data_IF_734777946727
#
_entry.id   IF_734777946727
#
_cell.length_a   1.000
_cell.length_b   1.000
_cell.length_c   1.000
_cell.angle_alpha   90.00
_cell.angle_beta   90.00
_cell.angle_gamma   90.00
#
_symmetry.space_group_name_H-M   'P 1'
#
loop_
_entity.id
_entity.type
_entity.pdbx_description
1 polymer ?
#
# COMPACT_ATOMS: atom_id res chain seq x y z
N UNK A 1 40.29 29.10 -32.96
CA UNK A 1 39.19 28.66 -33.44
C UNK A 1 38.85 27.83 -32.08
N UNK A 2 38.98 27.98 -31.07
CA UNK A 2 38.23 27.64 -29.76
C UNK A 2 37.36 26.70 -29.71
N UNK A 3 37.61 25.46 -28.56
CA UNK A 3 36.83 24.43 -28.73
C UNK A 3 35.07 24.28 -28.28
N UNK A 4 34.52 23.68 -28.96
CA UNK A 4 32.77 23.44 -29.06
C UNK A 4 32.41 22.19 -29.62
N UNK A 5 32.75 20.89 -28.85
CA UNK A 5 32.54 19.62 -28.92
C UNK A 5 32.28 18.60 -27.25
N UNK A 6 31.99 19.78 -26.09
CA UNK A 6 32.07 19.02 -24.93
C UNK A 6 30.36 19.21 -24.44
N UNK A 7 29.80 19.97 -25.30
CA UNK A 7 28.25 20.40 -24.38
C UNK A 7 27.57 20.02 -24.99
N UNK A 8 27.19 18.60 -26.06
CA UNK A 8 26.36 18.18 -26.85
C UNK A 8 26.26 17.00 -25.71
N UNK A 9 27.58 16.30 -25.78
CA UNK A 9 27.08 14.98 -24.44
C UNK A 9 26.45 14.88 -23.59
N UNK A 10 26.93 16.17 -22.80
CA UNK A 10 26.70 16.26 -21.55
C UNK A 10 24.94 16.77 -21.08
N UNK A 11 24.53 17.57 -22.48
CA UNK A 11 22.58 17.10 -22.88
C UNK A 11 22.24 16.29 -22.77
N UNK A 12 23.19 15.22 -23.60
CA UNK A 12 22.67 13.71 -24.08
C UNK A 12 22.42 12.98 -22.78
N UNK A 13 23.24 13.32 -21.79
CA UNK A 13 23.83 12.70 -20.48
C UNK A 13 22.44 13.38 -19.46
N UNK A 14 21.90 14.25 -19.43
CA UNK A 14 20.96 14.41 -19.26
C UNK A 14 19.69 14.84 -19.49
N UNK A 15 19.29 14.80 -20.87
CA UNK A 15 18.40 14.26 -21.63
C UNK A 15 17.16 12.58 -21.67
N UNK A 16 18.11 11.74 -21.22
CA UNK A 16 17.60 10.54 -21.34
C UNK A 16 16.49 10.37 -20.38
N UNK A 17 16.23 10.58 -19.14
CA UNK A 17 15.14 10.89 -18.35
C UNK A 17 13.82 11.68 -18.43
N UNK A 18 14.17 12.55 -19.56
CA UNK A 18 13.07 12.92 -20.15
C UNK A 18 12.72 12.34 -21.53
N UNK A 19 13.04 11.07 -21.67
CA UNK A 19 12.53 10.44 -23.01
C UNK A 19 10.95 10.42 -23.10
N UNK A 20 10.34 9.95 -23.87
CA UNK A 20 8.80 10.00 -23.77
C UNK A 20 8.37 8.68 -23.17
N UNK A 21 9.41 7.57 -23.18
CA UNK A 21 8.99 6.47 -22.87
C UNK A 21 8.92 6.55 -20.75
N UNK A 22 9.69 7.53 -20.15
CA UNK A 22 9.60 7.88 -19.14
C UNK A 22 8.10 8.93 -18.50
N UNK A 23 7.50 9.18 -19.71
CA UNK A 23 5.81 10.07 -19.04
C UNK A 23 5.27 9.23 -17.93
N UNK A 24 5.03 8.77 -18.30
CA UNK A 24 4.09 7.34 -17.09
C UNK A 24 4.69 7.69 -15.65
N UNK A 25 5.80 7.36 -15.85
CA UNK A 25 6.55 7.26 -14.55
C UNK A 25 6.69 8.72 -14.20
N UNK A 26 6.76 9.91 -14.97
CA UNK A 26 7.04 11.31 -14.34
C UNK A 26 5.50 11.64 -13.96
N UNK A 27 4.70 11.40 -14.18
CA UNK A 27 3.08 11.78 -13.96
C UNK A 27 2.92 10.95 -12.38
N UNK A 28 3.36 9.87 -12.35
CA UNK A 28 3.28 8.89 -11.21
C UNK A 28 3.93 9.66 -10.15
N UNK A 29 5.38 10.08 -10.39
CA UNK A 29 5.88 11.06 -9.76
C UNK A 29 5.53 12.25 -9.15
N UNK A 30 4.92 12.55 -10.23
CA UNK A 30 4.03 13.98 -9.93
C UNK A 30 2.90 13.94 -9.18
N UNK A 31 2.41 12.93 -9.10
CA UNK A 31 1.50 12.85 -8.01
C UNK A 31 1.80 12.68 -6.74
N UNK A 32 2.72 11.59 -6.89
CA UNK A 32 3.33 10.96 -5.73
C UNK A 32 3.89 12.40 -4.77
N UNK A 33 4.31 13.27 -5.05
CA UNK A 33 5.46 14.35 -4.82
C UNK A 33 4.01 15.65 -4.48
N UNK A 34 3.09 15.30 -4.77
CA UNK A 34 1.80 16.75 -4.47
C UNK A 34 0.96 16.00 -3.51
N UNK A 35 1.52 14.64 -3.23
CA UNK A 35 0.36 14.11 -2.27
C UNK A 35 1.34 14.61 -1.00
N UNK A 36 2.57 13.67 -1.55
CA UNK A 36 3.86 14.26 -0.14
C UNK A 36 4.16 15.83 0.40
N UNK A 37 3.19 16.68 -0.68
CA UNK A 37 4.05 17.95 -0.40
C UNK A 37 2.66 18.90 0.34
N UNK A 38 1.42 18.05 0.06
CA UNK A 38 0.26 18.50 0.67
C UNK A 38 0.02 17.79 2.41
N UNK A 39 0.98 16.46 2.66
CA UNK A 39 0.93 15.53 3.34
C UNK A 39 1.60 16.61 4.35
N UNK A 40 3.05 16.29 4.23
CA UNK A 40 4.46 17.75 5.15
C UNK A 40 3.69 18.78 5.44
N UNK A 41 2.76 19.38 4.44
CA UNK A 41 1.82 20.70 4.87
C UNK A 41 1.32 20.62 5.83
N UNK A 42 -0.18 19.41 6.12
CA UNK A 42 -0.67 19.06 7.07
C UNK A 42 0.03 18.74 8.51
N UNK A 43 1.06 17.83 7.92
CA UNK A 43 1.68 17.41 9.43
C UNK A 43 2.34 18.72 9.92
N UNK A 44 3.28 19.81 9.14
CA UNK A 44 3.47 20.32 10.15
C UNK A 44 2.71 21.21 10.45
N UNK A 45 0.83 21.43 9.87
CA UNK A 45 0.27 22.23 10.44
C UNK A 45 -0.25 21.86 12.25
N UNK A 46 -0.33 20.29 12.28
CA UNK A 46 -0.91 19.37 13.25
C UNK A 46 0.36 19.66 13.99
N UNK A 47 1.55 19.88 13.70
CA UNK A 47 3.10 19.34 14.63
C UNK A 47 2.78 21.21 15.13
N UNK A 48 2.50 22.38 14.72
CA UNK A 48 2.47 23.48 15.24
C UNK A 48 1.30 23.95 15.94
N UNK A 49 0.10 23.11 15.70
CA UNK A 49 -0.87 23.05 16.68
C UNK A 49 -1.19 22.31 17.56
N UNK A 50 -0.56 21.03 17.89
CA UNK A 50 -0.21 20.09 18.98
C UNK A 50 0.84 20.92 19.91
N UNK A 51 2.30 21.46 19.08
CA UNK A 51 3.52 21.70 19.80
C UNK A 51 4.08 23.58 20.07
N UNK A 52 2.86 24.02 19.30
CA UNK A 52 3.68 25.70 19.24
C UNK A 52 4.26 25.68 18.13
N UNK A 53 5.13 26.73 17.65
CA UNK A 53 6.09 27.59 17.07
C UNK A 53 7.37 26.91 17.62
N UNK A 54 8.12 26.18 16.59
CA UNK A 54 9.25 26.00 16.91
C UNK A 54 10.30 27.17 17.62
N UNK A 55 11.02 26.78 18.60
CA UNK A 55 12.22 27.90 18.63
C UNK A 55 13.19 27.28 18.18
N UNK A 56 14.12 28.62 17.88
CA UNK A 56 15.17 28.17 16.99
C UNK A 56 16.19 27.34 18.03
N UNK A 57 16.30 25.60 17.21
CA UNK A 57 17.63 24.88 17.51
C UNK A 57 18.49 25.64 17.43
N UNK A 58 19.68 26.09 17.82
CA UNK A 58 21.05 25.93 17.42
C UNK A 58 21.53 25.05 16.20
N UNK A 59 22.14 25.77 15.23
CA UNK A 59 22.27 24.82 14.04
C UNK A 59 23.51 23.87 14.48
N UNK A 60 23.21 22.05 13.94
CA UNK A 60 23.69 21.36 14.75
C UNK A 60 25.09 21.13 13.19
N UNK A 61 26.14 21.51 13.25
CA UNK A 61 26.76 21.33 12.39
C UNK A 61 27.91 19.90 11.82
N UNK A 62 26.66 18.96 12.03
CA UNK A 62 27.25 17.78 11.84
C UNK A 62 27.56 16.49 10.81
N UNK A 63 26.67 17.48 9.67
CA UNK A 63 26.79 16.68 8.59
C UNK A 63 27.55 17.41 6.80
N UNK A 64 28.56 18.49 7.35
CA UNK A 64 29.16 18.43 6.25
C UNK A 64 30.39 17.90 5.46
N UNK A 65 30.71 17.04 6.29
CA UNK A 65 31.89 15.92 6.16
C UNK A 65 32.23 14.99 5.23
N UNK A 66 31.01 14.99 4.40
CA UNK A 66 30.91 13.67 3.32
C UNK A 66 30.98 13.91 2.21
N UNK A 67 31.50 15.70 1.24
CA UNK A 67 31.32 16.01 0.62
C UNK A 67 32.99 16.77 0.30
N UNK A 68 33.83 16.04 0.12
CA UNK A 68 34.87 16.37 -0.94
C UNK A 68 35.85 14.33 -1.23
N UNK A 69 35.84 14.89 -2.13
CA UNK A 69 37.03 13.19 -2.71
C UNK A 69 37.35 11.93 -3.30
N UNK A 70 37.04 11.92 -4.11
CA UNK A 70 37.16 10.62 -4.98
C UNK A 70 36.81 10.41 -6.63
N UNK A 71 36.72 11.45 -7.55
CA UNK A 71 35.95 10.74 -9.03
C UNK A 71 37.66 10.89 -9.98
N UNK A 72 38.46 9.76 -9.61
CA UNK A 72 39.25 9.52 -11.36
C UNK A 72 39.64 8.62 -11.45
N UNK A 73 38.57 7.39 -11.72
CA UNK A 73 38.68 6.44 -12.65
C UNK A 73 38.67 6.33 -14.06
N UNK A 74 38.97 5.62 -14.41
CA UNK A 74 39.68 5.99 -16.26
C UNK A 74 38.70 4.60 -16.95
N UNK A 75 38.00 4.95 -17.49
CA UNK A 75 36.91 4.05 -18.29
C UNK A 75 37.47 3.41 -19.36
N UNK A 76 38.35 2.13 -19.55
CA UNK A 76 38.46 1.49 -20.03
C UNK A 76 37.82 0.13 -20.78
N UNK A 77 37.15 0.85 -21.65
CA UNK A 77 36.09 -0.21 -22.51
C UNK A 77 36.75 -1.23 -23.83
N UNK A 78 36.88 -2.36 -22.90
CA UNK A 78 37.40 -3.47 -23.83
C UNK A 78 36.57 -4.36 -23.79
N UNK A 79 36.09 -4.87 -24.97
CA UNK A 79 35.15 -6.09 -25.03
C UNK A 79 35.93 -7.35 -25.17
N UNK A 80 34.93 -7.85 -23.59
CA UNK A 80 35.57 -9.54 -23.45
C UNK A 80 35.07 -10.46 -24.40
N UNK A 81 35.72 -10.76 -25.17
CA UNK A 81 35.23 -12.21 -25.37
C UNK A 81 35.07 -13.34 -24.62
N UNK A 82 34.04 -13.88 -24.06
CA UNK A 82 34.09 -14.87 -22.50
C UNK A 82 34.09 -16.40 -23.47
N UNK A 83 34.99 -16.73 -23.03
CA UNK A 83 35.09 -18.58 -23.65
C UNK A 83 34.26 -19.35 -22.95
N UNK A 84 33.00 -19.78 -23.13
CA UNK A 84 32.13 -20.28 -22.46
C UNK A 84 32.51 -22.38 -22.20
N UNK A 85 33.21 -22.79 -23.64
CA UNK A 85 33.89 -24.07 -23.66
C UNK A 85 34.81 -24.42 -22.51
N UNK A 86 35.32 -23.54 -21.67
CA UNK A 86 36.36 -23.23 -20.64
C UNK A 86 36.36 -23.90 -19.06
N UNK A 87 35.27 -22.98 -19.11
CA UNK A 87 34.32 -22.90 -17.45
C UNK A 87 33.92 -24.17 -17.23
N UNK A 88 35.11 -24.61 -15.77
CA UNK A 88 34.73 -25.86 -15.61
C UNK A 88 33.74 -25.28 -14.07
N UNK A 89 32.79 -25.85 -14.26
CA UNK A 89 31.51 -25.70 -13.06
C UNK A 89 31.89 -26.20 -11.89
N UNK A 90 32.54 -25.50 -10.93
CA UNK A 90 33.13 -26.44 -9.68
C UNK A 90 32.03 -27.31 -9.16
N UNK A 91 32.24 -28.30 -8.45
CA UNK A 91 31.45 -29.15 -7.66
C UNK A 91 30.41 -28.51 -6.78
N UNK A 92 31.21 -27.38 -5.80
CA UNK A 92 30.10 -26.18 -5.41
C UNK A 92 28.96 -25.76 -5.73
N UNK A 93 29.42 -25.33 -6.82
CA UNK A 93 28.00 -24.53 -7.71
C UNK A 93 27.22 -25.73 -8.12
N UNK A 94 28.06 -26.90 -8.69
CA UNK A 94 26.65 -27.99 -9.02
C UNK A 94 25.97 -28.35 -7.81
N UNK A 95 26.31 -28.13 -6.49
CA UNK A 95 25.68 -28.80 -5.22
C UNK A 95 24.64 -27.30 -4.71
N UNK A 96 25.23 -25.81 -5.36
CA UNK A 96 24.23 -24.86 -4.63
C UNK A 96 22.98 -25.10 -6.06
N UNK A 97 23.47 -25.57 -7.43
CA UNK A 97 21.93 -25.23 -8.22
C UNK A 97 20.82 -26.65 -7.81
N UNK A 98 21.72 -27.64 -7.58
CA UNK A 98 20.16 -28.88 -7.23
C UNK A 98 19.76 -28.30 -5.94
N UNK A 99 20.89 -27.74 -4.94
CA UNK A 99 19.85 -26.89 -3.94
C UNK A 99 18.63 -26.19 -4.41
N UNK A 100 18.55 -24.99 -4.99
CA UNK A 100 17.80 -24.53 -5.65
C UNK A 100 16.63 -24.85 -6.27
N UNK A 101 17.42 -25.76 -6.90
CA UNK A 101 16.28 -26.63 -7.63
C UNK A 101 15.29 -27.30 -6.45
N UNK A 102 15.37 -28.21 -5.88
CA UNK A 102 14.70 -28.95 -4.56
C UNK A 102 14.30 -27.45 -4.23
N UNK A 103 14.32 -26.15 -3.47
CA UNK A 103 14.09 -25.39 -2.70
C UNK A 103 12.32 -24.76 -3.92
N UNK A 104 12.87 -24.58 -5.02
CA UNK A 104 11.86 -24.01 -6.11
C UNK A 104 10.81 -25.22 -6.47
N UNK A 105 11.63 -26.91 -6.31
CA UNK A 105 10.30 -27.65 -6.43
C UNK A 105 9.25 -27.64 -4.93
N UNK A 106 9.85 -27.54 -4.21
CA UNK A 106 9.04 -27.38 -2.54
C UNK A 106 8.51 -26.26 -2.28
N UNK A 107 8.88 -25.15 -2.51
CA UNK A 107 7.69 -24.20 -2.48
C UNK A 107 6.92 -24.02 -3.67
N UNK A 108 6.41 -24.69 -5.16
CA UNK A 108 5.50 -24.85 -5.95
C UNK A 108 4.76 -26.19 -5.30
N UNK A 109 5.44 -26.91 -4.59
CA UNK A 109 4.86 -27.91 -3.91
C UNK A 109 3.90 -27.40 -2.89
N UNK A 110 4.41 -26.55 -1.82
CA UNK A 110 3.59 -25.84 -1.02
C UNK A 110 2.48 -24.79 -1.80
N UNK A 111 2.97 -24.33 -2.54
CA UNK A 111 1.91 -23.48 -3.38
C UNK A 111 0.46 -24.51 -4.21
N UNK A 112 0.76 -25.40 -4.37
CA UNK A 112 -0.07 -26.21 -4.45
C UNK A 112 -1.01 -26.61 -3.83
N UNK A 113 -0.20 -26.91 -2.96
CA UNK A 113 -1.13 -27.40 -1.26
C UNK A 113 -1.97 -26.42 -1.22
N UNK A 114 -1.49 -25.03 -0.93
CA UNK A 114 -2.18 -23.96 -0.40
C UNK A 114 -3.05 -23.41 -1.26
N UNK A 115 -2.89 -23.38 -2.50
CA UNK A 115 -3.74 -23.18 -3.76
C UNK A 115 -5.30 -24.38 -3.48
N UNK A 116 -5.29 -25.73 -3.15
CA UNK A 116 -5.81 -26.26 -2.48
C UNK A 116 -6.89 -26.31 -2.12
N UNK A 117 -6.10 -25.69 -0.71
CA UNK A 117 -6.79 -25.12 0.65
C UNK A 117 -7.48 -24.35 0.88
N UNK A 118 -7.37 -23.43 -0.27
CA UNK A 118 -8.19 -22.11 -0.86
C UNK A 118 -9.17 -22.04 -1.63
N UNK A 119 -9.61 -23.20 -1.88
CA UNK A 119 -10.68 -23.34 -2.39
C UNK A 119 -11.95 -24.00 -1.26
N UNK A 120 -11.64 -24.50 -0.19
CA UNK A 120 -12.26 -24.52 1.00
C UNK A 120 -12.38 -23.43 2.19
N UNK A 121 -11.83 -21.78 1.17
CA UNK A 121 -11.88 -20.46 1.77
C UNK A 121 -13.23 -19.77 1.42
N UNK A 122 -13.74 -18.90 2.56
CA UNK A 122 -14.65 -18.00 2.32
C UNK A 122 -14.37 -16.72 2.69
N UNK A 123 -14.88 -16.16 1.39
CA UNK A 123 -14.47 -14.24 1.92
C UNK A 123 -15.25 -13.87 2.70
N UNK A 124 -14.93 -12.95 3.59
CA UNK A 124 -15.44 -12.47 4.88
C UNK A 124 -16.11 -11.24 4.15
N UNK A 125 -16.26 -11.12 3.04
CA UNK A 125 -17.11 -10.24 2.35
C UNK A 125 -18.62 -10.96 1.87
N UNK A 126 -18.39 -11.56 2.61
CA UNK A 126 -19.68 -12.61 1.95
C UNK A 126 -20.69 -12.62 3.32
N UNK A 127 -21.65 -11.54 3.32
CA UNK A 127 -22.53 -11.06 4.51
C UNK A 127 -22.81 -12.53 5.36
N UNK A 128 -22.28 -13.42 5.95
CA UNK A 128 -22.65 -14.08 7.30
C UNK A 128 -24.62 -14.17 7.61
N UNK A 129 -24.88 -12.51 7.40
CA UNK A 129 -25.64 -12.44 7.83
C UNK A 129 -26.98 -12.78 6.57
N UNK A 130 -26.70 -13.45 5.14
CA UNK A 130 -27.41 -14.58 4.54
C UNK A 130 -28.04 -15.88 5.54
N UNK A 131 -27.20 -16.27 6.18
CA UNK A 131 -27.77 -17.28 6.80
C UNK A 131 -28.10 -17.41 8.23
N UNK A 132 -27.94 -16.58 8.89
CA UNK A 132 -27.94 -16.43 10.42
C UNK A 132 -29.33 -15.80 10.30
N UNK A 133 -30.60 -15.08 8.58
CA UNK A 133 -31.55 -14.75 8.82
C UNK A 133 -31.71 -16.48 8.48
N UNK A 134 -31.85 -17.28 9.70
CA UNK A 134 -32.80 -18.71 9.99
C UNK A 134 -34.54 -17.64 9.71
N UNK A 135 -34.78 -17.95 8.33
CA UNK A 135 -36.01 -17.73 7.63
C UNK A 135 -36.59 -18.67 8.89
N UNK A 136 -37.17 -18.26 10.04
CA UNK A 136 -38.29 -18.30 10.53
C UNK A 136 -39.72 -18.27 9.70
N UNK A 137 -40.26 -19.20 9.26
CA UNK A 137 -41.39 -19.38 8.26
C UNK A 137 -42.58 -18.71 9.03
N UNK A 138 -42.50 -18.82 10.38
CA UNK A 138 -43.42 -17.96 11.22
C UNK A 138 -42.93 -16.52 11.43
N UNK A 139 -44.24 -15.46 11.30
CA UNK A 139 -44.43 -14.72 11.41
C UNK A 139 -43.80 -14.06 12.46
N UNK A 140 -42.73 -13.00 13.09
CA UNK A 140 -42.61 -12.56 14.22
C UNK A 140 -43.66 -12.13 15.21
N UNK A 141 -43.83 -12.75 16.44
CA UNK A 141 -44.90 -12.34 16.98
C UNK A 141 -44.91 -11.13 17.97
N UNK A 142 -43.92 -10.43 17.45
CA UNK A 142 -43.57 -8.77 18.49
C UNK A 142 -43.03 -7.66 16.99
N UNK A 143 -43.55 -7.15 17.17
CA UNK A 143 -43.58 -6.16 15.95
C UNK A 143 -42.03 -5.57 15.53
N UNK A 144 -41.21 -5.47 14.75
CA UNK A 144 -39.97 -5.35 14.35
C UNK A 144 -39.91 -3.67 14.98
N UNK A 145 -38.77 -3.90 16.29
CA UNK A 145 -38.66 -2.25 16.76
C UNK A 145 -39.58 -1.73 17.71
N UNK A 146 -40.71 -2.44 18.03
CA UNK A 146 -41.57 -1.90 19.25
C UNK A 146 -40.42 -2.25 20.28
N UNK A 147 -39.90 -2.86 21.05
CA UNK A 147 -39.47 -2.91 22.45
C UNK A 147 -38.04 -2.17 21.91
N UNK A 148 -37.69 -1.63 21.37
CA UNK A 148 -36.53 -0.56 21.48
C UNK A 148 -36.99 0.61 21.35
N UNK A 149 -38.23 0.69 20.26
CA UNK A 149 -38.66 2.26 20.97
C UNK A 149 -39.06 2.23 22.50
N UNK A 150 -39.93 1.27 22.95
CA UNK A 150 -40.40 1.62 24.20
C UNK A 150 -38.98 1.39 25.46
N UNK A 151 -38.24 0.91 25.06
CA UNK A 151 -36.99 1.19 25.56
C UNK A 151 -36.07 2.80 25.57
N UNK A 152 -36.35 3.40 24.48
CA UNK A 152 -35.91 4.41 23.78
C UNK A 152 -36.47 5.78 24.20
N UNK A 153 -38.18 5.30 24.53
CA UNK A 153 -39.17 6.16 25.21
C UNK A 153 -38.35 6.52 27.00
N UNK A 154 -38.24 5.09 27.52
CA UNK A 154 -37.71 5.08 28.77
C UNK A 154 -36.23 5.27 29.24
N UNK A 155 -35.26 5.50 28.06
CA UNK A 155 -33.87 6.38 28.05
C UNK A 155 -34.11 7.42 27.78
N UNK A 156 -34.91 8.13 27.11
CA UNK A 156 -34.75 9.57 26.23
C UNK A 156 -36.01 10.41 26.65
N UNK A 157 -37.41 9.50 26.98
CA UNK A 157 -38.52 10.43 26.99
C UNK A 157 -38.81 10.89 25.80
N UNK A 158 -38.86 12.17 26.09
CA UNK A 158 -40.06 12.96 24.90
C UNK A 158 -38.64 13.10 23.51
N UNK A 159 -37.47 13.39 23.98
CA UNK A 159 -36.53 13.60 23.05
C UNK A 159 -36.10 11.93 22.42
N UNK A 160 -36.64 10.90 22.62
CA UNK A 160 -36.35 9.80 22.21
C UNK A 160 -36.47 9.35 20.58
N UNK A 161 -37.80 10.67 19.99
CA UNK A 161 -38.01 10.85 18.93
C UNK A 161 -36.70 10.92 17.83
N UNK A 162 -36.26 12.38 18.44
CA UNK A 162 -34.90 13.04 18.37
C UNK A 162 -33.72 12.16 17.92
N UNK A 163 -33.60 11.59 19.22
CA UNK A 163 -32.16 10.65 19.11
C UNK A 163 -32.58 9.51 17.78
N UNK A 164 -33.54 8.92 17.89
CA UNK A 164 -33.73 8.05 16.84
C UNK A 164 -33.53 8.23 15.62
N UNK A 165 -34.12 9.96 15.43
CA UNK A 165 -34.25 10.79 13.99
C UNK A 165 -32.20 10.83 13.30
N UNK A 166 -31.50 11.07 14.85
CA UNK A 166 -30.33 11.27 14.84
C UNK A 166 -29.66 10.47 14.36
N UNK A 167 -29.85 9.16 15.29
CA UNK A 167 -29.04 8.06 14.49
C UNK A 167 -29.40 7.15 13.09
N UNK A 168 -30.77 7.74 13.18
CA UNK A 168 -31.38 6.90 11.26
C UNK A 168 -30.32 7.97 10.61
N UNK A 169 -29.95 9.39 10.56
CA UNK A 169 -29.82 10.21 9.67
C UNK A 169 -28.15 9.70 9.63
N UNK A 170 -27.47 9.31 11.05
CA UNK A 170 -26.29 8.94 10.76
C UNK A 170 -26.04 7.23 10.33
N UNK A 171 -26.63 6.38 10.30
CA UNK A 171 -26.53 5.53 9.57
C UNK A 171 -26.99 5.58 8.57
N UNK A 172 -28.12 6.38 7.84
CA UNK A 172 -27.94 6.37 6.44
C UNK A 172 -27.25 7.02 5.53
N UNK A 173 -26.51 8.00 6.63
CA UNK A 173 -24.99 8.66 5.98
C UNK A 173 -23.90 8.10 5.43
N UNK A 174 -23.61 6.59 6.94
CA UNK A 174 -23.21 5.59 6.63
C UNK A 174 -23.28 4.44 5.22
N UNK A 175 -24.41 4.22 5.37
CA UNK A 175 -25.04 3.59 4.14
C UNK A 175 -24.81 4.21 2.74
N UNK A 176 -24.63 5.45 2.65
CA UNK A 176 -24.76 6.09 1.69
C UNK A 176 -23.35 5.91 1.26
N UNK A 177 -22.10 5.91 2.02
CA UNK A 177 -21.11 6.06 1.59
C UNK A 177 -20.48 4.71 1.78
N UNK A 178 -21.09 3.65 2.00
CA UNK A 178 -20.74 1.91 1.59
C UNK A 178 -21.50 1.83 0.25
N UNK A 179 -22.40 2.37 0.02
CA UNK A 179 -23.02 1.58 -1.26
C UNK A 179 -22.05 2.36 -2.09
N UNK A 180 -21.95 3.54 -2.37
CA UNK A 180 -21.21 4.32 -3.25
C UNK A 180 -19.95 3.41 -3.24
N UNK A 181 -19.18 3.21 -2.31
CA UNK A 181 -17.80 3.24 -2.53
C UNK A 181 -17.85 1.78 -2.51
N UNK A 182 -18.70 0.63 -1.98
CA UNK A 182 -17.91 -0.54 -1.48
C UNK A 182 -16.48 -1.02 -1.03
N UNK A 183 -16.37 -0.37 -0.07
CA UNK A 183 -15.28 -0.90 0.68
C UNK A 183 -15.10 -2.10 1.21
N UNK A 184 -13.93 -2.68 0.35
CA UNK A 184 -13.74 -4.18 1.16
C UNK A 184 -13.46 -3.95 2.53
N UNK A 185 -13.43 -4.34 3.59
CA UNK A 185 -12.82 -4.50 5.01
C UNK A 185 -11.63 -5.22 4.99
N UNK A 186 -11.20 -4.26 5.61
CA UNK A 186 -9.36 -4.77 5.76
C UNK A 186 -9.25 -5.49 7.06
N UNK A 187 -8.78 -6.08 7.32
CA UNK A 187 -7.90 -7.14 6.61
C UNK A 187 -8.71 -8.96 6.55
N UNK A 188 -9.01 -8.99 4.95
CA UNK A 188 -9.61 -10.10 4.74
C UNK A 188 -8.71 -11.68 5.21
N UNK A 189 -8.40 -11.66 6.36
CA UNK A 189 -7.62 -12.62 6.77
C UNK A 189 -8.30 -13.99 7.05
N UNK A 190 -7.14 -15.21 5.66
CA UNK A 190 -8.26 -16.47 5.93
C UNK A 190 -8.12 -17.10 7.23
N UNK A 191 -9.60 -16.98 7.59
CA UNK A 191 -10.47 -17.97 8.47
C UNK A 191 -10.55 -19.44 8.05
N UNK A 192 -9.99 -20.21 8.86
CA UNK A 192 -10.10 -21.69 8.67
C UNK A 192 -11.29 -21.84 9.47
N UNK A 193 -12.54 -22.56 8.95
CA UNK A 193 -13.84 -22.91 9.33
C UNK A 193 -13.57 -24.27 8.67
#
# INVERSE_FOLDING_TARGET
MKASCRQEDECAVMSWFSAPVFTRYWQHYHQAMAWYQRHRRAYSKAWEAAYGPPRPRPRERRYADWQEDGDEDSSSDGEIECDVSNMEISEELRQYFAQTERHREELKKQQQLEAEQQDRYVPADHDLHGASWRSSVAPPAERPGERRAAEMRKLYGEDASKILAMEAAMQLTFERNCDLKRPKYWPVIPLKL
#
